data_IF_103436367115
#
_entry.id   IF_103436367115
#
_cell.length_a   1.000
_cell.length_b   1.000
_cell.length_c   1.000
_cell.angle_alpha   90.00
_cell.angle_beta   90.00
_cell.angle_gamma   90.00
#
_symmetry.space_group_name_H-M   'P 1'
#
loop_
_entity.id
_entity.type
_entity.pdbx_description
1 polymer ?
#
# COMPACT_ATOMS: atom_id res chain seq x y z
N UNK A 1 -19.36 -7.27 5.60
CA UNK A 1 -18.04 -8.45 5.63
C UNK A 1 -17.28 -7.24 6.71
N UNK A 2 -16.81 -7.99 8.30
CA UNK A 2 -16.81 -7.67 9.04
C UNK A 2 -14.92 -8.07 9.14
N UNK A 3 -13.92 -6.93 9.19
CA UNK A 3 -12.12 -7.17 9.83
C UNK A 3 -12.57 -8.26 10.67
N UNK A 4 -11.22 -8.79 10.72
CA UNK A 4 -11.22 -9.94 12.01
C UNK A 4 -9.08 -9.97 11.86
N UNK A 5 -8.96 -9.48 13.22
CA UNK A 5 -7.82 -9.60 13.50
C UNK A 5 -7.63 -10.74 14.84
N UNK A 6 -8.65 -11.62 15.00
CA UNK A 6 -8.14 -12.43 16.24
C UNK A 6 -7.36 -13.72 15.56
N UNK A 7 -7.01 -13.99 16.70
CA UNK A 7 -5.86 -15.42 16.66
C UNK A 7 -6.15 -16.27 15.72
N UNK A 8 -7.41 -17.17 15.74
CA UNK A 8 -8.49 -18.16 15.68
C UNK A 8 -8.25 -17.75 13.64
N UNK A 9 -8.92 -16.30 13.74
CA UNK A 9 -9.31 -16.11 11.69
C UNK A 9 -8.07 -16.28 11.30
N UNK A 10 -6.75 -15.73 12.02
CA UNK A 10 -5.55 -14.91 10.94
C UNK A 10 -5.22 -16.76 10.89
N UNK A 11 -4.84 -17.68 11.63
CA UNK A 11 -4.66 -18.72 11.28
C UNK A 11 -5.19 -19.58 10.23
N UNK A 12 -6.57 -19.42 10.39
CA UNK A 12 -7.32 -19.85 9.77
C UNK A 12 -7.44 -19.35 7.89
N UNK A 13 -7.14 -18.39 7.74
CA UNK A 13 -7.11 -17.51 6.80
C UNK A 13 -5.68 -17.43 6.13
N UNK A 14 -4.34 -18.21 6.88
CA UNK A 14 -3.17 -18.42 6.29
C UNK A 14 -3.22 -20.02 5.78
N UNK A 15 -3.99 -20.63 6.55
CA UNK A 15 -3.97 -22.18 6.03
C UNK A 15 -4.95 -22.21 4.61
N UNK A 16 -5.74 -21.23 4.57
CA UNK A 16 -6.95 -21.14 3.37
C UNK A 16 -5.94 -20.42 2.25
N UNK A 17 -5.22 -20.04 2.74
CA UNK A 17 -4.19 -19.17 1.14
C UNK A 17 -3.36 -20.09 1.00
N UNK A 18 -2.27 -20.51 2.02
CA UNK A 18 -1.76 -21.58 1.46
C UNK A 18 -2.07 -23.35 0.51
N UNK A 19 -3.24 -23.44 0.89
CA UNK A 19 -3.98 -24.46 0.32
C UNK A 19 -4.29 -23.89 -0.74
N UNK A 20 -4.92 -22.45 -1.35
CA UNK A 20 -5.47 -22.22 -2.97
C UNK A 20 -3.83 -21.80 -3.34
N UNK A 21 -3.25 -21.62 -3.01
CA UNK A 21 -1.82 -21.38 -3.48
C UNK A 21 -0.83 -22.55 -4.37
N UNK A 22 -1.11 -23.76 -3.38
CA UNK A 22 -1.19 -24.90 -3.41
C UNK A 22 0.83 -24.71 -3.13
N UNK A 23 1.12 -24.52 -2.23
CA UNK A 23 2.30 -23.75 -1.32
C UNK A 23 2.14 -24.14 -0.22
N UNK A 24 4.43 -24.50 0.70
CA UNK A 24 4.00 -24.68 1.83
C UNK A 24 4.32 -23.81 2.68
N UNK A 25 4.64 -22.13 2.47
CA UNK A 25 4.49 -21.39 2.93
C UNK A 25 4.37 -20.24 1.81
N UNK A 26 4.48 -18.94 2.52
CA UNK A 26 4.09 -17.63 1.73
C UNK A 26 5.76 -16.58 2.37
N UNK A 27 5.53 -16.35 1.11
CA UNK A 27 6.81 -15.36 1.33
C UNK A 27 6.68 -13.88 1.98
N UNK A 28 5.65 -13.33 1.35
CA UNK A 28 5.09 -12.24 2.01
C UNK A 28 3.63 -11.69 2.51
N UNK A 29 3.04 -12.30 3.50
CA UNK A 29 1.92 -12.31 4.37
C UNK A 29 1.27 -11.02 5.01
N UNK A 30 0.35 -10.48 4.33
CA UNK A 30 -0.10 -9.12 4.27
C UNK A 30 -1.46 -9.01 5.28
N UNK A 31 -1.33 -8.28 6.46
CA UNK A 31 -2.72 -7.93 6.86
C UNK A 31 -3.03 -7.07 6.35
N UNK A 32 -4.43 -7.49 4.94
CA UNK A 32 -4.93 -6.51 4.61
C UNK A 32 -5.54 -5.24 4.73
N UNK A 33 -5.98 -5.49 6.07
CA UNK A 33 -6.96 -4.19 7.02
C UNK A 33 -6.93 -4.93 8.50
N UNK A 34 -6.90 -3.91 9.50
CA UNK A 34 -6.74 -4.18 11.13
C UNK A 34 -8.08 -3.61 11.17
N UNK A 35 -8.47 -4.47 12.49
CA UNK A 35 -9.47 -4.80 13.38
C UNK A 35 -9.45 -3.68 14.04
N UNK A 36 -9.82 -2.51 13.88
CA UNK A 36 -10.23 -1.17 14.75
C UNK A 36 -10.55 -1.11 16.41
N UNK A 37 -11.29 -2.77 16.71
CA UNK A 37 -11.22 -2.92 17.77
C UNK A 37 -10.39 -3.48 18.67
N UNK A 38 -9.40 -3.38 18.34
CA UNK A 38 -8.22 -4.66 18.62
C UNK A 38 -6.84 -4.09 18.46
N UNK A 39 -5.86 -4.52 19.33
CA UNK A 39 -4.69 -3.68 19.62
C UNK A 39 -4.20 -4.26 18.13
N UNK A 40 -3.04 -3.64 17.45
CA UNK A 40 -2.51 -4.28 16.40
C UNK A 40 -1.36 -5.54 16.90
N UNK A 41 -0.69 -5.45 17.77
CA UNK A 41 0.04 -6.33 18.32
C UNK A 41 -0.48 -7.79 18.36
N UNK A 42 -1.80 -7.72 18.57
CA UNK A 42 -2.22 -9.09 19.27
C UNK A 42 -2.16 -9.70 17.82
N UNK A 43 -2.97 -9.02 16.49
CA UNK A 43 -2.84 -9.98 15.16
C UNK A 43 -1.23 -10.43 14.73
N UNK A 44 -0.45 -9.36 15.07
CA UNK A 44 1.06 -9.40 14.56
C UNK A 44 1.82 -10.28 15.60
N UNK A 45 1.17 -10.76 16.84
CA UNK A 45 2.01 -11.66 17.37
C UNK A 45 1.20 -13.20 17.05
N UNK A 46 0.57 -13.12 16.70
CA UNK A 46 -0.46 -14.61 15.79
C UNK A 46 0.55 -14.76 14.00
N UNK A 47 0.44 -13.33 13.70
CA UNK A 47 1.51 -13.46 12.21
C UNK A 47 3.07 -13.54 12.62
N UNK A 48 3.53 -13.45 13.86
CA UNK A 48 5.24 -13.52 14.05
C UNK A 48 4.95 -15.24 14.17
N UNK A 49 3.98 -15.68 15.09
CA UNK A 49 4.09 -17.39 15.79
C UNK A 49 4.02 -18.20 14.32
N UNK A 50 3.02 -17.83 12.79
CA UNK A 50 3.27 -18.24 11.68
C UNK A 50 4.41 -18.28 11.13
N UNK A 51 5.53 -16.88 11.23
CA UNK A 51 6.79 -17.32 10.83
C UNK A 51 7.53 -18.21 11.81
N UNK A 52 7.24 -18.31 12.80
CA UNK A 52 8.02 -19.44 13.86
C UNK A 52 7.94 -20.71 13.27
N UNK A 53 6.89 -20.81 12.34
CA UNK A 53 6.20 -22.46 12.25
C UNK A 53 6.51 -22.23 10.55
N UNK A 54 7.49 -21.83 10.11
CA UNK A 54 7.64 -21.83 8.57
C UNK A 54 6.67 -21.60 8.15
N UNK A 55 5.65 -21.13 7.92
CA UNK A 55 4.35 -21.39 7.15
C UNK A 55 4.51 -19.84 6.62
N UNK A 56 4.70 -18.56 7.34
CA UNK A 56 5.21 -17.34 6.63
C UNK A 56 6.84 -17.19 6.69
N UNK A 57 7.07 -16.46 5.32
CA UNK A 57 8.39 -16.12 5.58
C UNK A 57 8.42 -14.34 6.43
N UNK A 58 8.13 -13.84 5.44
CA UNK A 58 7.95 -12.31 5.93
C UNK A 58 6.48 -11.69 6.12
N UNK A 59 6.48 -10.43 7.17
CA UNK A 59 5.07 -9.80 7.44
C UNK A 59 5.09 -8.31 6.52
N UNK A 60 3.99 -8.66 5.86
CA UNK A 60 3.40 -7.05 5.61
C UNK A 60 2.34 -6.50 6.23
N UNK A 61 1.95 -5.13 6.52
CA UNK A 61 0.82 -4.42 7.07
C UNK A 61 0.47 -3.41 5.64
N UNK A 62 -0.97 -3.20 5.63
CA UNK A 62 -1.85 -2.31 4.42
C UNK A 62 -2.62 -1.06 5.48
N UNK A 63 -2.52 -0.25 5.09
CA UNK A 63 -3.16 0.99 5.52
C UNK A 63 -3.49 0.80 6.97
N UNK A 64 -2.08 0.98 7.92
CA UNK A 64 -1.71 1.27 9.11
C UNK A 64 -1.10 2.56 9.39
N UNK A 65 -1.51 3.81 10.65
CA UNK A 65 -0.74 4.76 10.84
C UNK A 65 1.03 4.48 11.29
N UNK A 66 1.39 4.89 11.55
CA UNK A 66 2.94 5.58 11.71
C UNK A 66 2.89 4.79 12.82
N UNK A 67 2.66 5.18 13.88
CA UNK A 67 2.33 4.40 15.01
C UNK A 67 2.07 3.25 15.44
N UNK A 68 0.97 2.91 14.34
CA UNK A 68 0.23 1.22 14.26
C UNK A 68 1.64 0.07 13.57
N UNK A 69 2.50 1.15 12.70
CA UNK A 69 3.68 0.47 12.05
C UNK A 69 4.83 -0.02 13.01
N UNK A 70 4.76 0.88 13.68
CA UNK A 70 6.31 1.08 15.10
C UNK A 70 5.45 -0.17 15.91
N UNK A 71 4.76 0.38 16.40
CA UNK A 71 4.04 -0.49 17.70
C UNK A 71 4.52 -2.60 16.91
N UNK A 72 3.56 -2.59 16.06
CA UNK A 72 3.86 -4.02 15.30
C UNK A 72 5.31 -4.40 14.70
N UNK A 73 6.03 -3.58 14.78
CA UNK A 73 7.52 -3.61 14.25
C UNK A 73 8.62 -4.21 15.70
N UNK A 74 8.01 -3.73 16.66
CA UNK A 74 8.22 -4.02 18.10
C UNK A 74 8.33 -5.25 18.50
N UNK A 75 6.74 -6.15 17.97
CA UNK A 75 6.63 -7.46 18.11
C UNK A 75 7.58 -8.29 17.25
N UNK A 76 7.10 -8.10 15.66
CA UNK A 76 8.47 -8.47 14.86
C UNK A 76 8.41 -7.85 13.91
N UNK A 77 9.60 -7.85 13.09
CA UNK A 77 10.37 -7.24 11.90
C UNK A 77 9.16 -6.99 11.02
N UNK A 78 8.68 -5.96 10.31
CA UNK A 78 7.88 -5.87 9.35
C UNK A 78 8.53 -5.75 8.38
N UNK A 79 8.46 -6.53 7.21
CA UNK A 79 9.21 -6.13 5.88
C UNK A 79 8.95 -4.94 4.97
N UNK A 80 7.23 -5.22 4.69
CA UNK A 80 6.37 -4.08 3.90
C UNK A 80 5.29 -3.45 4.53
N UNK A 81 5.30 -2.44 4.00
CA UNK A 81 3.88 -1.30 4.93
C UNK A 81 3.50 -1.04 2.96
N UNK A 82 1.99 -0.93 2.80
CA UNK A 82 0.99 -0.93 2.00
C UNK A 82 -0.17 0.09 1.97
N UNK A 83 0.15 1.23 1.37
CA UNK A 83 -0.79 2.63 1.53
C UNK A 83 -0.80 2.90 0.35
N UNK A 84 -2.47 3.94 0.04
CA UNK A 84 -2.73 4.52 -0.83
C UNK A 84 -1.41 5.73 -1.25
N UNK A 85 -0.67 5.70 -2.13
CA UNK A 85 0.41 6.88 -2.50
C UNK A 85 0.21 6.99 -4.46
N UNK A 86 0.50 8.26 -4.39
CA UNK A 86 0.07 8.87 -6.38
C UNK A 86 0.21 10.33 -5.89
N UNK A 87 0.17 11.15 -7.32
CA UNK A 87 0.10 12.34 -7.37
C UNK A 87 -0.65 13.26 -6.55
N UNK A 88 -1.74 12.63 -6.10
CA UNK A 88 -3.57 13.05 -5.91
C UNK A 88 -3.39 12.56 -4.33
N UNK A 89 -2.93 11.30 -4.15
CA UNK A 89 -3.07 11.15 -2.55
C UNK A 89 -1.42 10.71 -1.95
N UNK A 90 -1.08 11.70 -0.83
CA UNK A 90 -0.06 12.22 -0.31
C UNK A 90 0.02 12.24 0.96
N UNK A 91 -0.68 11.66 1.78
CA UNK A 91 -0.83 12.06 2.89
C UNK A 91 0.00 10.92 3.77
N UNK A 92 0.24 9.93 3.23
CA UNK A 92 1.33 8.95 3.66
C UNK A 92 3.24 9.58 4.20
N UNK A 93 3.16 10.63 2.39
CA UNK A 93 4.53 11.52 3.10
C UNK A 93 4.65 11.95 4.49
N UNK A 94 3.76 12.72 4.97
CA UNK A 94 4.01 13.32 6.23
C UNK A 94 4.33 11.81 7.45
N UNK A 95 3.85 11.06 7.32
CA UNK A 95 3.78 10.15 8.71
C UNK A 95 4.04 8.49 7.91
N UNK A 96 3.32 7.77 7.29
CA UNK A 96 4.16 6.82 7.32
C UNK A 96 5.25 6.37 6.39
N UNK A 97 5.21 7.02 5.51
CA UNK A 97 6.38 6.57 4.62
C UNK A 97 8.10 7.27 5.53
N UNK A 98 8.23 8.61 6.15
CA UNK A 98 9.11 8.47 7.11
C UNK A 98 9.49 7.84 8.30
N UNK A 99 8.36 6.93 9.04
CA UNK A 99 7.88 5.78 10.22
C UNK A 99 8.78 4.63 8.99
N UNK A 100 8.57 4.22 7.68
CA UNK A 100 9.00 2.89 6.76
C UNK A 100 9.97 3.13 6.81
N UNK A 101 11.08 4.12 6.57
CA UNK A 101 11.93 4.79 6.24
C UNK A 101 12.77 4.18 7.11
N UNK A 102 12.34 5.03 8.74
CA UNK A 102 13.32 5.01 10.54
C UNK A 102 13.37 3.43 10.11
N UNK A 103 12.31 2.61 10.15
CA UNK A 103 12.69 1.11 10.55
C UNK A 103 13.51 0.51 9.50
N UNK A 104 13.74 0.73 8.00
CA UNK A 104 13.79 -0.39 7.22
C UNK A 104 13.09 -1.00 6.49
N UNK A 105 11.78 -0.54 6.54
CA UNK A 105 10.78 -0.85 6.02
C UNK A 105 10.17 -0.76 4.42
N UNK A 106 9.81 -1.60 3.63
CA UNK A 106 9.56 -1.30 2.63
C UNK A 106 8.73 -0.89 2.07
N UNK A 107 8.01 0.27 1.71
CA UNK A 107 6.63 0.65 1.09
C UNK A 107 6.61 0.35 -0.39
N UNK A 108 5.25 -0.08 -0.48
CA UNK A 108 4.61 -0.31 -1.65
C UNK A 108 2.86 0.34 -2.10
N UNK A 109 3.38 1.65 -2.49
CA UNK A 109 2.41 2.57 -3.25
C UNK A 109 1.29 1.65 -3.93
N UNK A 110 -0.04 1.57 -3.38
CA UNK A 110 -1.28 1.28 -4.45
C UNK A 110 -1.98 2.15 -5.23
N UNK A 111 -2.69 1.80 -6.04
CA UNK A 111 -3.63 2.67 -6.47
C UNK A 111 -2.56 3.62 -7.53
N UNK A 112 -1.29 4.00 -7.46
CA UNK A 112 -0.80 4.92 -8.20
C UNK A 112 -1.14 5.55 -9.51
N UNK A 113 -1.99 5.19 -10.43
CA UNK A 113 -2.59 5.67 -11.27
C UNK A 113 -4.04 6.45 -11.04
N UNK A 114 -4.11 6.18 -9.84
CA UNK A 114 -5.65 6.63 -9.18
C UNK A 114 -7.41 6.04 -9.79
N UNK A 115 -6.67 4.97 -10.16
CA UNK A 115 -7.66 3.76 -10.63
C UNK A 115 -8.03 4.26 -11.65
N UNK A 116 -7.28 4.70 -12.92
CA UNK A 116 -6.85 4.93 -13.99
C UNK A 116 -7.51 6.35 -14.17
N UNK A 117 -8.06 7.34 -13.37
CA UNK A 117 -8.09 8.30 -13.35
C UNK A 117 -6.58 9.58 -13.89
N UNK A 118 -5.67 9.75 -13.39
CA UNK A 118 -4.67 9.95 -13.63
C UNK A 118 -3.76 9.64 -15.08
N UNK A 119 -4.51 9.04 -15.54
CA UNK A 119 -3.90 8.28 -16.99
C UNK A 119 -4.72 9.32 -18.43
N UNK A 120 -5.38 10.20 -17.99
CA UNK A 120 -6.60 10.60 -18.26
C UNK A 120 -7.68 9.95 -19.66
N UNK A 121 -7.79 8.49 -19.37
CA UNK A 121 -8.56 8.22 -19.80
C UNK A 121 -10.09 7.15 -18.84
N UNK A 122 -10.20 7.87 -18.35
CA UNK A 122 -11.26 7.84 -17.21
C UNK A 122 -11.94 8.65 -18.06
N UNK A 123 -13.69 8.13 -18.43
CA UNK A 123 -15.07 8.73 -18.31
C UNK A 123 -15.57 9.29 -17.16
N UNK A 124 -16.20 10.26 -17.11
CA UNK A 124 -16.91 10.66 -16.45
C UNK A 124 -18.43 9.43 -16.46
N UNK A 125 -18.99 8.85 -17.81
CA UNK A 125 -19.76 8.03 -17.60
C UNK A 125 -19.79 6.68 -17.07
N UNK A 126 -17.87 6.51 -17.76
CA UNK A 126 -17.83 5.25 -16.51
C UNK A 126 -17.67 5.15 -15.00
N UNK A 127 -17.32 6.79 -14.69
CA UNK A 127 -17.32 6.66 -12.86
C UNK A 127 -18.63 6.31 -12.59
N UNK A 128 -19.64 7.27 -12.94
CA UNK A 128 -21.28 6.89 -12.80
C UNK A 128 -21.45 5.42 -12.96
N UNK A 129 -21.29 4.85 -13.37
CA UNK A 129 -21.61 3.17 -14.04
C UNK A 129 -20.75 2.70 -13.29
N UNK A 130 -20.02 2.79 -11.96
CA UNK A 130 -18.89 1.94 -11.09
C UNK A 130 -19.39 2.20 -9.63
N UNK A 131 -18.46 1.64 -8.91
CA UNK A 131 -17.52 1.23 -7.64
C UNK A 131 -17.47 2.88 -7.24
N UNK A 132 -16.67 3.49 -7.78
CA UNK A 132 -16.29 4.96 -7.98
C UNK A 132 -16.95 6.25 -8.08
N UNK A 133 -18.10 6.19 -8.36
CA UNK A 133 -19.25 6.92 -7.95
C UNK A 133 -19.46 6.98 -6.54
N UNK A 134 -18.93 6.26 -5.74
CA UNK A 134 -19.57 6.53 -4.48
C UNK A 134 -17.88 7.46 -3.65
N UNK A 135 -17.12 7.74 -4.71
CA UNK A 135 -16.21 8.05 -3.81
C UNK A 135 -16.45 9.63 -4.20
N UNK A 136 -16.18 10.88 -3.57
CA UNK A 136 -16.59 11.75 -3.50
C UNK A 136 -15.07 12.87 -4.86
N UNK A 137 -13.83 12.29 -5.34
CA UNK A 137 -12.87 12.59 -5.64
C UNK A 137 -13.16 12.03 -6.77
N UNK A 138 -14.04 11.31 -7.22
CA UNK A 138 -14.16 10.80 -8.70
C UNK A 138 -15.49 10.73 -8.98
N UNK A 139 -16.69 11.26 -8.46
CA UNK A 139 -17.64 11.81 -8.82
C UNK A 139 -17.87 13.26 -8.75
N UNK A 140 -18.18 13.77 -6.86
CA UNK A 140 -18.23 15.55 -6.91
C UNK A 140 -17.41 16.33 -7.46
N UNK A 141 -15.75 15.87 -7.22
CA UNK A 141 -15.13 16.59 -7.31
C UNK A 141 -13.97 16.05 -8.93
N UNK A 142 -15.13 14.95 -9.39
CA UNK A 142 -14.34 15.12 -11.32
C UNK A 142 -13.87 15.77 -12.08
N UNK A 143 -14.71 16.99 -12.38
CA UNK A 143 -13.95 18.31 -13.06
C UNK A 143 -13.00 18.64 -12.42
N UNK A 144 -12.94 19.10 -11.27
CA UNK A 144 -12.23 20.24 -10.60
C UNK A 144 -10.60 19.32 -10.63
N UNK A 145 -10.63 17.95 -10.29
CA UNK A 145 -9.46 16.55 -10.66
C UNK A 145 -9.33 16.94 -11.85
N UNK A 146 -10.03 17.12 -12.70
CA UNK A 146 -9.08 16.87 -14.24
C UNK A 146 -7.88 18.25 -14.38
N UNK A 147 -8.14 19.33 -13.86
CA UNK A 147 -7.01 19.85 -13.81
C UNK A 147 -5.63 19.39 -13.56
N UNK A 148 -5.28 18.49 -12.47
CA UNK A 148 -4.35 17.47 -12.13
C UNK A 148 -4.07 16.64 -13.42
N UNK A 149 -4.62 16.35 -14.20
CA UNK A 149 -4.64 15.13 -15.23
C UNK A 149 -4.31 16.01 -16.70
N UNK A 150 -4.42 17.03 -16.85
CA UNK A 150 -4.45 17.96 -17.91
C UNK A 150 -2.57 18.83 -17.55
N UNK A 151 -2.29 18.87 -16.18
CA UNK A 151 -0.47 19.01 -15.77
C UNK A 151 -0.38 17.24 -15.99
N UNK A 152 -0.74 16.59 -16.10
CA UNK A 152 0.30 15.10 -16.43
C UNK A 152 0.23 14.64 -17.53
N UNK A 153 -0.33 15.55 -18.38
CA UNK A 153 -0.86 14.95 -19.77
C UNK A 153 0.36 16.21 -20.24
N UNK A 154 0.26 17.52 -20.13
CA UNK A 154 1.18 18.85 -20.40
C UNK A 154 2.98 18.31 -20.40
N UNK A 155 3.11 17.58 -19.31
CA UNK A 155 4.39 17.03 -18.48
C UNK A 155 4.54 15.80 -19.56
N UNK A 156 3.36 14.55 -19.86
CA UNK A 156 3.68 13.76 -20.62
C UNK A 156 4.14 13.93 -22.17
N UNK A 157 3.31 15.07 -22.78
CA UNK A 157 3.91 15.45 -24.06
C UNK A 157 5.34 15.91 -24.25
N UNK A 158 5.97 16.81 -22.95
CA UNK A 158 7.12 17.15 -23.23
C UNK A 158 8.10 16.36 -22.90
N UNK A 159 7.93 15.37 -22.38
CA UNK A 159 8.58 13.83 -22.24
C UNK A 159 8.31 13.08 -23.15
N UNK A 160 7.69 13.00 -24.20
CA UNK A 160 7.52 12.18 -25.07
C UNK A 160 6.43 10.82 -24.49
N UNK A 161 6.06 11.04 -23.40
CA UNK A 161 5.71 9.96 -22.76
C UNK A 161 4.18 9.93 -22.69
N UNK A 162 3.83 8.81 -21.97
CA UNK A 162 2.20 9.23 -21.65
C UNK A 162 2.03 9.34 -19.83
N UNK A 163 0.60 9.77 -19.87
CA UNK A 163 0.44 10.19 -18.50
C UNK A 163 0.50 9.04 -17.28
N UNK A 164 0.64 7.93 -17.78
CA UNK A 164 0.71 6.95 -16.70
C UNK A 164 2.00 6.50 -16.10
N UNK A 165 3.30 6.66 -17.24
CA UNK A 165 4.30 6.96 -17.41
C UNK A 165 4.45 8.31 -16.34
N UNK A 166 4.57 9.29 -16.67
CA UNK A 166 4.58 10.39 -15.71
C UNK A 166 4.25 9.93 -14.36
N UNK A 167 3.30 9.70 -14.06
CA UNK A 167 2.53 9.13 -12.96
C UNK A 167 3.78 7.72 -11.57
N UNK A 168 3.80 7.07 -12.52
CA UNK A 168 4.74 5.99 -12.08
C UNK A 168 5.99 6.37 -11.72
N UNK A 169 6.56 7.59 -12.79
CA UNK A 169 7.76 8.04 -12.73
C UNK A 169 7.81 9.06 -11.58
N UNK A 170 6.97 9.56 -11.30
CA UNK A 170 6.71 10.41 -9.97
C UNK A 170 6.76 9.79 -8.61
N UNK A 171 6.21 8.25 -8.51
CA UNK A 171 6.59 7.81 -7.66
C UNK A 171 8.28 7.30 -7.01
N UNK A 172 8.22 7.13 -8.08
CA UNK A 172 9.78 5.97 -8.35
C UNK A 172 10.81 7.37 -7.47
N UNK A 173 10.68 8.54 -8.34
CA UNK A 173 11.70 9.72 -7.51
C UNK A 173 11.30 10.04 -6.21
N UNK A 174 10.10 10.00 -5.92
CA UNK A 174 9.64 10.11 -4.49
C UNK A 174 10.67 9.38 -3.72
N UNK A 175 10.61 7.47 -4.32
CA UNK A 175 11.47 6.37 -3.69
C UNK A 175 12.53 6.35 -3.42
N UNK A 176 13.53 7.30 -4.42
CA UNK A 176 14.98 7.40 -4.48
C UNK A 176 15.20 7.80 -3.23
N UNK A 177 14.61 8.55 -2.46
CA UNK A 177 15.29 9.15 -1.29
C UNK A 177 14.89 7.53 0.34
N UNK A 178 14.15 6.81 -0.51
CA UNK A 178 14.25 5.70 0.50
C UNK A 178 14.94 5.04 -0.10
N UNK A 179 15.14 4.32 -1.16
CA UNK A 179 15.74 3.22 -1.84
C UNK A 179 17.53 3.42 -1.73
N UNK A 180 18.06 4.72 -1.32
CA UNK A 180 19.65 5.24 -1.19
C UNK A 180 20.03 4.85 0.37
N UNK A 181 18.70 4.93 1.19
CA UNK A 181 19.17 4.34 2.75
C UNK A 181 19.01 2.56 2.71
N UNK A 182 18.47 2.09 2.10
CA UNK A 182 18.47 0.93 2.02
C UNK A 182 19.72 -0.03 1.59
N UNK A 183 20.09 0.74 0.63
CA UNK A 183 21.57 0.08 0.11
C UNK A 183 22.84 1.02 0.56
N UNK A 184 22.95 1.28 1.64
CA UNK A 184 23.36 1.83 2.55
C UNK A 184 23.83 0.95 4.09
N UNK A 185 22.83 0.00 4.47
CA UNK A 185 22.88 -0.75 5.07
C UNK A 185 22.90 -2.42 4.83
N UNK A 186 22.37 -2.77 4.02
CA UNK A 186 22.94 -3.88 3.14
C UNK A 186 24.74 -4.29 2.93
N UNK A 187 25.71 -3.29 3.33
CA UNK A 187 26.59 -3.10 2.92
C UNK A 187 27.97 -3.00 4.38
N UNK A 188 27.20 -3.28 5.75
CA UNK A 188 28.10 -3.38 6.95
C UNK A 188 27.79 -4.82 7.49
#
# INVERSE_FOLDING_TARGET
>A
MSVRGDREYVREACHNSLRRLGVDHIDLYYMHRRELTRPIEETVTVMAELVAEGKVRHIGLSEVTADELRAAHRIHPITAVQSEWSIWSRDVEHHVVPAASELGVGFVPYSPLGRGFLTGTLQKDRVQSSILAAQPRYDQHYDDNQAIVVTIQDIAAECEATAAQVALAWLWRSEEHTSELQSRSAIS
#
